data_IF_412660002803
#
_entry.id   IF_412660002803
#
_cell.length_a   1.000
_cell.length_b   1.000
_cell.length_c   1.000
_cell.angle_alpha   90.00
_cell.angle_beta   90.00
_cell.angle_gamma   90.00
#
_symmetry.space_group_name_H-M   'P 1'
#
loop_
_entity.id
_entity.type
_entity.pdbx_description
1 polymer ?
#
# COMPACT_ATOMS: atom_id res chain seq x y z
N UNK A 1 -15.43 23.88 -17.75
CA UNK A 1 -15.29 22.65 -18.05
C UNK A 1 -15.12 22.05 -16.90
N UNK A 2 -15.56 21.21 -16.29
CA UNK A 2 -15.69 20.04 -15.28
C UNK A 2 -15.61 18.77 -16.01
N UNK A 3 -13.72 19.00 -15.47
CA UNK A 3 -13.68 17.26 -16.24
C UNK A 3 -14.12 16.32 -15.45
N UNK A 4 -14.83 15.77 -15.57
CA UNK A 4 -15.69 14.37 -15.04
C UNK A 4 -14.70 13.36 -15.67
N UNK A 5 -13.79 13.06 -14.35
CA UNK A 5 -12.34 12.13 -14.04
C UNK A 5 -13.74 10.72 -14.13
N UNK A 6 -13.50 9.81 -15.26
CA UNK A 6 -14.35 8.88 -15.21
C UNK A 6 -13.39 7.86 -14.23
N UNK A 7 -13.75 6.57 -14.04
CA UNK A 7 -13.06 5.28 -13.43
C UNK A 7 -11.42 5.32 -14.08
N UNK A 8 -10.70 5.40 -13.35
CA UNK A 8 -9.31 5.65 -13.51
C UNK A 8 -9.03 4.22 -14.36
N UNK A 9 -8.95 4.30 -15.92
CA UNK A 9 -8.56 3.04 -16.10
C UNK A 9 -6.68 2.72 -16.44
N UNK A 10 -7.23 1.42 -15.45
CA UNK A 10 -5.46 0.93 -15.03
C UNK A 10 -5.12 -0.10 -16.30
N UNK A 11 -3.60 0.72 -16.65
CA UNK A 11 -3.31 -0.73 -17.53
C UNK A 11 -2.04 -0.58 -16.92
N UNK A 12 -2.08 -1.60 -16.29
CA UNK A 12 -0.52 -2.37 -16.17
C UNK A 12 0.99 -2.27 -16.46
N UNK A 13 0.32 -2.50 -17.57
CA UNK A 13 1.93 -2.68 -18.64
C UNK A 13 2.26 -1.08 -18.94
N UNK A 14 1.54 -0.08 -18.84
CA UNK A 14 1.65 1.19 -18.55
C UNK A 14 2.31 1.74 -17.52
N UNK A 15 2.27 0.72 -16.01
CA UNK A 15 3.35 1.44 -14.79
C UNK A 15 4.61 1.11 -15.32
N UNK A 16 5.09 2.91 -14.62
CA UNK A 16 6.48 3.17 -14.56
C UNK A 16 6.24 4.05 -13.97
N UNK A 17 7.06 3.94 -12.14
CA UNK A 17 6.98 5.09 -11.89
C UNK A 17 8.24 6.22 -11.66
N UNK A 18 7.87 7.01 -11.52
CA UNK A 18 9.11 8.38 -11.56
C UNK A 18 10.22 8.30 -10.26
N UNK A 19 11.36 7.91 -10.48
CA UNK A 19 12.64 7.74 -10.16
C UNK A 19 12.67 7.74 -8.77
N UNK A 20 11.65 8.69 -8.04
CA UNK A 20 11.77 8.96 -6.63
C UNK A 20 10.64 7.63 -5.63
N UNK A 21 9.64 7.49 -6.54
CA UNK A 21 8.88 6.31 -6.16
C UNK A 21 9.00 5.22 -6.97
N UNK A 22 9.99 4.70 -7.38
CA UNK A 22 10.52 3.45 -7.99
C UNK A 22 10.20 2.50 -7.08
N UNK A 23 11.14 2.56 -5.58
CA UNK A 23 10.92 1.42 -4.26
C UNK A 23 9.75 1.25 -4.35
N UNK A 24 9.08 2.03 -4.39
CA UNK A 24 7.45 2.37 -3.95
C UNK A 24 6.45 1.09 -4.79
N UNK A 25 6.57 1.58 -6.41
CA UNK A 25 6.53 0.34 -7.63
C UNK A 25 6.70 -1.23 -7.12
N UNK A 26 8.55 -1.08 -7.10
CA UNK A 26 9.32 -2.43 -6.23
C UNK A 26 8.63 -3.54 -5.12
N UNK A 27 8.36 -2.59 -4.45
CA UNK A 27 7.76 -3.11 -2.72
C UNK A 27 6.35 -3.52 -2.97
N UNK A 28 6.06 -2.91 -4.01
CA UNK A 28 4.55 -3.21 -4.26
C UNK A 28 4.15 -4.86 -5.01
N UNK A 29 5.29 -4.97 -6.07
CA UNK A 29 5.40 -6.15 -7.14
C UNK A 29 6.14 -6.96 -6.43
N UNK A 30 6.99 -6.94 -5.33
CA UNK A 30 7.48 -7.77 -4.30
C UNK A 30 6.43 -8.25 -3.67
N UNK A 31 5.65 -7.58 -3.02
CA UNK A 31 4.26 -8.03 -2.36
C UNK A 31 3.50 -8.80 -2.81
N UNK A 32 3.13 -8.55 -3.88
CA UNK A 32 2.13 -9.54 -4.56
C UNK A 32 2.69 -10.53 -5.15
N UNK A 33 4.20 -10.65 -5.98
CA UNK A 33 5.29 -11.79 -5.79
C UNK A 33 4.91 -12.94 -4.87
N UNK A 34 5.75 -12.35 -3.36
CA UNK A 34 5.79 -13.19 -2.63
C UNK A 34 4.61 -13.56 -1.57
N UNK A 35 3.21 -13.21 -2.13
CA UNK A 35 2.06 -13.49 -1.30
C UNK A 35 1.94 -14.75 -2.37
N UNK A 36 2.17 -14.58 -3.84
CA UNK A 36 1.75 -15.55 -4.42
C UNK A 36 2.68 -16.82 -4.74
N UNK A 37 3.71 -16.86 -4.44
CA UNK A 37 5.01 -18.05 -4.02
C UNK A 37 4.90 -18.60 -3.44
N UNK A 38 4.63 -17.91 -1.84
CA UNK A 38 4.57 -18.60 -0.13
C UNK A 38 3.81 -19.03 -0.24
N UNK A 39 2.12 -18.69 -1.06
CA UNK A 39 1.03 -19.55 -0.89
C UNK A 39 0.86 -21.01 -1.68
N UNK A 40 2.39 -21.37 -2.94
CA UNK A 40 2.36 -21.97 -3.56
C UNK A 40 2.63 -23.34 -3.10
N UNK A 41 2.10 -24.57 -3.27
CA UNK A 41 2.31 -25.66 -2.42
C UNK A 41 3.71 -26.21 -2.73
N UNK A 42 3.53 -26.86 -4.41
CA UNK A 42 4.96 -26.88 -5.27
C UNK A 42 5.99 -25.95 -4.79
N UNK A 43 6.39 -24.70 -4.45
CA UNK A 43 7.21 -23.96 -4.13
C UNK A 43 7.34 -24.21 -2.66
N UNK A 44 6.12 -24.48 -1.70
CA UNK A 44 6.45 -24.80 0.08
C UNK A 44 7.28 -25.85 -0.06
N UNK A 45 6.33 -26.43 -0.91
CA UNK A 45 7.32 -28.49 -1.03
C UNK A 45 8.63 -28.47 -0.94
N UNK A 46 9.39 -27.65 -2.31
CA UNK A 46 10.57 -27.99 -2.72
C UNK A 46 11.33 -27.39 -1.75
N UNK A 47 10.82 -25.70 -1.05
CA UNK A 47 11.66 -24.86 -0.06
C UNK A 47 12.05 -25.86 0.90
N UNK A 48 10.52 -27.01 1.59
CA UNK A 48 11.27 -27.72 2.55
C UNK A 48 12.24 -28.82 2.31
N UNK A 49 12.11 -29.22 1.00
CA UNK A 49 12.69 -30.63 0.95
C UNK A 49 14.18 -29.98 0.70
N UNK A 50 14.34 -28.83 -0.29
CA UNK A 50 15.62 -28.57 -0.26
C UNK A 50 16.29 -28.30 1.41
N UNK A 51 15.43 -27.34 1.58
CA UNK A 51 16.03 -26.54 3.53
C UNK A 51 16.26 -27.81 4.41
N UNK A 52 15.64 -29.36 4.27
CA UNK A 52 15.87 -30.36 4.94
C UNK A 52 17.09 -30.70 4.90
N UNK A 53 17.99 -30.52 4.06
CA UNK A 53 19.61 -31.12 3.31
C UNK A 53 20.85 -30.27 3.69
N UNK A 54 20.19 -28.66 4.05
CA UNK A 54 21.35 -27.99 4.76
C UNK A 54 20.91 -27.39 6.43
N UNK A 55 21.45 -27.87 7.24
CA UNK A 55 21.52 -27.39 8.74
C UNK A 55 21.36 -25.84 8.80
N UNK A 56 21.90 -25.00 7.96
CA UNK A 56 21.41 -23.55 8.22
C UNK A 56 19.94 -23.10 7.75
N UNK A 57 19.29 -23.56 7.07
CA UNK A 57 17.84 -23.63 6.57
C UNK A 57 16.58 -24.23 7.63
N UNK A 58 16.93 -24.79 8.98
CA UNK A 58 15.89 -25.12 9.49
C UNK A 58 15.24 -23.58 10.18
N UNK A 59 15.77 -22.87 10.72
CA UNK A 59 15.19 -21.70 10.63
C UNK A 59 14.18 -21.28 9.09
N UNK A 60 14.45 -21.35 7.88
CA UNK A 60 13.61 -21.32 7.01
C UNK A 60 12.30 -21.39 7.33
N UNK A 61 12.46 -22.99 7.11
CA UNK A 61 11.16 -23.84 7.59
C UNK A 61 10.36 -23.38 8.69
N UNK A 62 10.84 -22.61 9.99
CA UNK A 62 10.04 -22.24 11.09
C UNK A 62 9.78 -20.84 10.77
N UNK A 63 10.51 -19.82 10.17
CA UNK A 63 10.09 -18.94 9.42
C UNK A 63 8.79 -18.90 8.38
N UNK A 64 8.31 -20.30 7.68
CA UNK A 64 7.39 -20.33 6.50
C UNK A 64 6.45 -20.79 7.44
N UNK A 65 6.60 -21.41 8.69
CA UNK A 65 5.10 -22.26 9.46
C UNK A 65 4.78 -21.05 10.05
N UNK A 66 5.25 -20.05 10.31
CA UNK A 66 5.26 -18.94 11.23
C UNK A 66 4.23 -17.79 10.22
N UNK A 67 4.75 -17.74 9.16
CA UNK A 67 3.86 -17.20 7.94
C UNK A 67 2.69 -17.90 7.43
N UNK A 68 2.56 -19.20 7.36
CA UNK A 68 1.62 -19.97 7.34
C UNK A 68 0.76 -20.12 8.22
N UNK A 69 0.89 -20.00 9.90
CA UNK A 69 -0.16 -19.46 10.94
C UNK A 69 -0.60 -17.96 10.92
N UNK A 70 0.57 -17.25 10.76
CA UNK A 70 0.10 -15.91 10.52
C UNK A 70 -1.47 -15.27 9.26
N UNK A 71 -0.97 -16.13 8.09
CA UNK A 71 -2.14 -15.93 7.12
C UNK A 71 -3.20 -16.98 7.44
N UNK A 72 -3.05 -18.05 8.10
CA UNK A 72 -3.88 -19.18 8.16
C UNK A 72 -4.09 -19.80 6.86
N UNK A 73 -2.80 -20.21 6.19
CA UNK A 73 -2.39 -20.57 5.29
C UNK A 73 -2.89 -22.28 5.19
N UNK A 74 -4.40 -22.54 4.09
CA UNK A 74 -4.47 -23.69 3.81
C UNK A 74 -4.13 -24.67 3.02
N UNK A 75 -3.65 -25.42 2.73
CA UNK A 75 -3.60 -26.35 1.23
C UNK A 75 -4.00 -27.66 1.30
N UNK A 76 -4.85 -28.05 0.76
CA UNK A 76 -5.12 -28.98 0.61
C UNK A 76 -4.78 -29.73 -1.32
N UNK A 77 -4.39 -30.70 -1.01
CA UNK A 77 -4.17 -31.54 -2.56
C UNK A 77 -5.07 -32.45 -2.55
N UNK A 78 -5.89 -32.76 -3.86
CA UNK A 78 -6.74 -33.53 -4.45
C UNK A 78 -5.85 -33.82 -5.55
N UNK A 79 -5.76 -34.98 -5.88
CA UNK A 79 -4.66 -35.91 -7.18
C UNK A 79 -3.99 -34.82 -7.19
N UNK A 80 -3.83 -34.69 -8.46
CA UNK A 80 -2.59 -33.60 -8.88
C UNK A 80 -3.02 -32.08 -9.19
N UNK A 81 -4.23 -31.64 -8.12
CA UNK A 81 -4.30 -30.06 -8.48
C UNK A 81 -4.10 -30.62 -6.49
N UNK A 82 -3.37 -28.66 -6.29
CA UNK A 82 -3.38 -28.12 -5.16
C UNK A 82 -4.52 -26.87 -4.87
N UNK A 83 -5.32 -26.75 -3.92
CA UNK A 83 -5.48 -25.27 -4.01
C UNK A 83 -4.92 -24.75 -2.39
N UNK A 84 -5.05 -23.65 -2.87
CA UNK A 84 -3.93 -22.86 -1.62
C UNK A 84 -5.25 -21.59 -1.50
N UNK A 85 -5.85 -21.70 0.15
CA UNK A 85 -6.74 -20.69 1.03
C UNK A 85 -5.48 -20.13 1.76
N UNK A 86 -5.59 -18.13 1.46
CA UNK A 86 -5.15 -17.51 2.98
C UNK A 86 -5.83 -16.38 2.72
N UNK A 87 -5.89 -16.23 4.13
CA UNK A 87 -6.07 -14.37 4.77
C UNK A 87 -5.36 -13.84 4.86
N UNK A 88 -4.95 -12.85 3.93
CA UNK A 88 -3.68 -11.72 3.96
C UNK A 88 -4.03 -10.88 4.01
N UNK A 89 -5.67 -10.53 5.12
CA UNK A 89 -6.08 -8.94 5.05
C UNK A 89 -4.99 -8.45 6.35
N UNK A 90 -4.20 -8.78 6.78
CA UNK A 90 -3.37 -8.00 7.95
C UNK A 90 -2.27 -7.38 7.46
N UNK A 91 -2.11 -8.20 6.10
CA UNK A 91 -0.59 -8.25 5.51
C UNK A 91 -0.60 -7.00 4.99
N UNK A 92 -1.92 -7.35 3.58
CA UNK A 92 -2.48 -6.13 3.10
C UNK A 92 -2.99 -4.67 4.19
N UNK A 93 -3.18 -4.47 5.07
CA UNK A 93 -3.46 -3.57 5.70
C UNK A 93 -2.00 -2.95 6.52
N UNK A 94 -0.93 -3.78 6.71
CA UNK A 94 0.38 -3.96 6.71
C UNK A 94 1.47 -2.76 5.98
N UNK A 95 0.91 -3.71 4.79
CA UNK A 95 2.04 -3.12 3.34
C UNK A 95 1.53 -1.86 3.10
N UNK A 96 0.06 -1.63 2.95
CA UNK A 96 -0.35 -0.63 2.02
C UNK A 96 0.05 1.00 3.67
N UNK A 97 -0.31 0.29 5.02
CA UNK A 97 0.33 1.85 5.58
C UNK A 97 1.59 2.10 5.38
N UNK A 98 2.52 0.90 5.02
CA UNK A 98 4.13 0.80 4.84
C UNK A 98 4.07 1.94 3.62
N UNK A 99 3.48 1.67 2.69
CA UNK A 99 3.46 2.20 0.87
C UNK A 99 2.89 3.91 0.99
N UNK A 100 1.75 4.28 2.37
CA UNK A 100 1.22 5.46 2.56
C UNK A 100 2.63 6.33 2.83
N UNK A 101 2.95 5.87 4.06
CA UNK A 101 4.10 6.26 4.97
C UNK A 101 5.14 7.21 3.89
N UNK A 102 5.90 5.52 3.30
CA UNK A 102 7.01 5.81 2.65
C UNK A 102 6.92 6.61 1.36
N UNK A 103 5.75 6.55 0.70
CA UNK A 103 5.56 7.54 -0.48
C UNK A 103 5.30 9.11 0.31
N UNK A 104 4.33 8.96 1.33
CA UNK A 104 4.38 10.54 1.90
C UNK A 104 5.98 11.18 2.40
N UNK A 105 6.55 10.44 2.85
CA UNK A 105 8.21 10.72 3.58
C UNK A 105 9.08 10.70 2.04
N UNK A 106 9.03 10.15 1.10
CA UNK A 106 9.70 10.45 -0.34
C UNK A 106 9.40 11.67 -1.39
N UNK A 107 8.27 11.85 -1.23
CA UNK A 107 7.91 13.15 -1.43
C UNK A 107 8.23 14.13 -0.77
N UNK A 108 7.88 13.98 0.62
CA UNK A 108 8.17 15.73 1.26
C UNK A 108 9.39 16.07 1.46
N UNK A 109 10.39 14.65 1.22
CA UNK A 109 12.18 15.16 1.52
C UNK A 109 12.36 15.69 0.11
N UNK A 110 11.57 15.07 -0.85
CA UNK A 110 12.26 15.75 -2.28
C UNK A 110 12.29 17.09 -2.83
N UNK A 111 12.77 17.02 -3.75
CA UNK A 111 13.03 18.60 -4.48
C UNK A 111 11.67 18.92 -4.84
N UNK A 112 10.34 18.14 -5.20
CA UNK A 112 9.15 18.27 -5.76
C UNK A 112 8.46 18.92 -4.09
N UNK A 113 8.37 18.54 -3.50
CA UNK A 113 7.80 18.78 -2.18
C UNK A 113 7.62 20.59 -2.34
N UNK A 114 8.16 21.45 -2.36
CA UNK A 114 7.65 22.98 -2.42
C UNK A 114 6.65 23.28 -3.69
N UNK A 115 6.68 22.36 -4.49
CA UNK A 115 5.54 22.02 -5.54
C UNK A 115 4.41 21.67 -5.35
N UNK A 116 4.74 20.77 -4.69
CA UNK A 116 3.05 19.47 -4.45
C UNK A 116 2.49 19.59 -3.25
N UNK A 117 3.11 20.09 -2.11
CA UNK A 117 2.65 20.54 -0.88
C UNK A 117 1.56 20.82 -0.42
N UNK A 118 0.96 22.03 -1.60
CA UNK A 118 -0.50 22.57 -1.56
C UNK A 118 -1.60 21.79 -1.99
N UNK A 119 -1.02 20.77 -2.97
CA UNK A 119 -2.13 20.01 -4.06
C UNK A 119 -3.08 19.42 -3.04
N UNK A 120 -4.44 18.90 -3.30
CA UNK A 120 -5.05 18.24 -2.37
C UNK A 120 -5.12 17.08 -2.24
N UNK A 121 -4.31 16.30 -3.26
CA UNK A 121 -4.15 14.54 -3.43
C UNK A 121 -2.83 14.35 -2.14
N UNK A 122 -1.90 15.71 -2.12
CA UNK A 122 -1.24 15.81 -1.27
C UNK A 122 -1.12 16.09 0.47
N UNK A 123 -2.42 16.58 0.39
CA UNK A 123 -3.37 16.52 1.65
C UNK A 123 -4.06 15.56 2.05
N UNK A 124 -4.40 14.89 1.01
CA UNK A 124 -5.06 13.75 1.05
C UNK A 124 -4.00 12.27 1.52
N UNK A 125 -3.12 12.27 1.00
CA UNK A 125 -1.86 11.50 1.69
C UNK A 125 -1.18 11.40 2.68
N UNK A 126 -1.46 13.17 3.06
CA UNK A 126 -0.83 13.28 4.23
C UNK A 126 -2.25 12.60 5.71
N UNK A 127 -3.51 12.82 5.77
CA UNK A 127 -4.11 12.65 6.67
C UNK A 127 -3.98 10.67 6.32
N UNK A 128 -3.83 9.93 5.22
CA UNK A 128 -3.88 8.68 5.22
C UNK A 128 -2.38 8.42 5.66
N UNK A 129 -1.08 8.91 5.44
CA UNK A 129 -0.07 8.48 6.22
C UNK A 129 -0.61 8.53 7.90
N UNK A 130 -0.91 9.75 8.66
CA UNK A 130 -1.15 10.29 9.63
C UNK A 130 -1.71 8.79 10.42
N UNK A 131 -2.61 8.68 9.68
CA UNK A 131 -4.01 7.24 10.26
C UNK A 131 -3.02 6.32 10.11
N UNK A 132 -2.44 5.63 8.82
CA UNK A 132 -1.49 4.98 8.62
C UNK A 132 -0.63 4.84 9.98
N UNK A 133 -0.21 5.94 10.60
CA UNK A 133 0.91 5.92 12.34
C UNK A 133 -0.13 5.48 13.15
N UNK A 134 -0.88 6.42 13.00
CA UNK A 134 -2.13 6.28 14.49
C UNK A 134 -3.05 5.04 14.72
N UNK A 135 -2.50 3.68 14.50
CA UNK A 135 -3.11 2.47 15.03
C UNK A 135 -4.23 2.02 13.68
N UNK A 136 -3.72 2.47 12.62
CA UNK A 136 -4.99 2.43 11.32
C UNK A 136 -6.20 3.23 11.50
N UNK A 137 -6.43 4.32 12.34
CA UNK A 137 -7.37 5.11 12.15
C UNK A 137 -7.14 6.76 11.88
N UNK A 138 -8.11 7.46 11.22
CA UNK A 138 -7.82 9.03 11.26
C UNK A 138 -7.76 9.03 12.54
N UNK A 139 -6.56 10.01 12.59
CA UNK A 139 -6.62 11.01 13.61
C UNK A 139 -6.55 12.56 12.85
N UNK A 140 -7.66 13.22 13.33
CA UNK A 140 -8.24 14.69 12.69
C UNK A 140 -7.92 15.94 13.64
N UNK A 141 -7.92 15.41 15.14
CA UNK A 141 -7.42 16.37 16.24
C UNK A 141 -5.93 16.10 16.02
N UNK A 142 -5.67 17.35 16.90
CA UNK A 142 -4.48 17.46 17.39
C UNK A 142 -3.99 16.91 18.71
N UNK A 143 -2.62 17.31 19.04
CA UNK A 143 -2.53 17.00 20.57
C UNK A 143 -3.30 17.71 21.50
N UNK A 144 -3.71 18.48 21.28
CA UNK A 144 -4.81 19.54 22.49
C UNK A 144 -6.28 19.21 22.18
N UNK A 145 -6.47 18.27 21.09
CA UNK A 145 -7.56 18.38 20.89
C UNK A 145 -8.40 18.85 19.82
N UNK A 146 -7.67 20.19 19.29
CA UNK A 146 -8.48 20.92 18.33
C UNK A 146 -8.50 20.70 16.72
N UNK A 147 -9.05 20.84 16.29
CA UNK A 147 -9.66 19.84 14.79
C UNK A 147 -8.31 20.48 13.40
N UNK A 148 -7.86 19.24 12.84
CA UNK A 148 -6.92 19.94 11.98
C UNK A 148 -7.75 19.59 10.88
N UNK A 149 -8.67 20.10 10.45
CA UNK A 149 -9.50 20.53 9.23
C UNK A 149 -10.69 20.75 9.35
N UNK A 150 -10.87 21.75 8.53
CA UNK A 150 -12.50 22.46 8.81
C UNK A 150 -13.84 21.83 9.16
N UNK A 151 -14.94 22.53 9.40
CA UNK A 151 -16.07 21.83 9.65
C UNK A 151 -17.03 21.41 8.21
N UNK A 152 -16.60 22.32 7.53
CA UNK A 152 -16.92 22.03 5.97
C UNK A 152 -15.90 21.86 4.87
N UNK A 153 -14.86 21.19 5.48
CA UNK A 153 -13.40 21.25 4.66
C UNK A 153 -13.70 19.74 4.14
N UNK A 154 -13.50 19.42 3.45
CA UNK A 154 -13.69 18.57 2.66
C UNK A 154 -12.34 17.95 1.60
N UNK A 155 -11.45 16.92 2.12
CA UNK A 155 -10.08 16.56 1.51
C UNK A 155 -10.08 15.30 0.32
N UNK A 156 -10.53 15.67 -0.77
CA UNK A 156 -10.81 14.79 -1.67
C UNK A 156 -10.09 14.04 -3.04
N UNK A 157 -9.94 12.51 -2.51
CA UNK A 157 -9.46 12.10 -4.25
C UNK A 157 -9.83 11.05 -4.82
N UNK A 158 -10.41 10.95 -5.97
CA UNK A 158 -10.65 9.80 -6.77
C UNK A 158 -11.90 9.18 -5.64
N UNK A 159 -13.14 9.92 -5.45
CA UNK A 159 -14.55 9.82 -4.85
C UNK A 159 -14.59 9.22 -3.62
N UNK A 160 -12.70 9.38 -3.09
CA UNK A 160 -12.67 9.46 -1.73
C UNK A 160 -12.98 10.63 -0.60
N UNK A 161 -13.48 10.83 0.26
CA UNK A 161 -13.45 11.96 0.88
C UNK A 161 -13.11 11.86 2.47
N UNK A 162 -11.92 12.72 2.88
CA UNK A 162 -11.70 12.84 4.30
C UNK A 162 -12.65 14.11 4.60
N UNK A 163 -13.37 14.09 6.04
CA UNK A 163 -14.13 15.02 6.56
C UNK A 163 -14.10 14.88 8.00
N UNK A 164 -14.75 15.76 8.86
CA UNK A 164 -14.40 15.59 10.47
C UNK A 164 -15.08 13.81 10.68
N UNK A 165 -15.89 13.43 10.54
CA UNK A 165 -16.97 12.21 10.26
C UNK A 165 -16.22 11.28 10.50
N UNK A 166 -14.81 11.21 9.52
CA UNK A 166 -13.71 9.93 9.90
C UNK A 166 -13.16 9.65 11.31
N UNK A 167 -13.26 10.94 11.97
CA UNK A 167 -12.34 10.57 13.18
C UNK A 167 -12.47 9.72 13.85
N UNK A 168 -11.38 8.88 14.18
CA UNK A 168 -11.41 7.45 14.65
C UNK A 168 -11.73 6.16 13.74
N UNK A 169 -12.58 6.51 13.02
CA UNK A 169 -12.67 5.24 11.78
C UNK A 169 -11.57 4.81 11.17
N UNK A 170 -11.69 3.11 11.26
CA UNK A 170 -10.35 2.96 10.52
C UNK A 170 -10.12 2.95 9.04
N UNK A 171 -8.70 3.40 8.40
CA UNK A 171 -8.42 4.00 7.29
C UNK A 171 -8.08 2.54 6.20
N UNK A 172 -7.14 1.55 6.42
CA UNK A 172 -6.85 0.48 5.65
C UNK A 172 -8.10 -0.95 6.71
N UNK A 173 -8.70 -1.93 6.17
CA UNK A 173 -9.37 -1.82 4.47
C UNK A 173 -10.66 -0.66 4.37
N UNK A 174 -11.05 -0.34 4.94
CA UNK A 174 -12.33 0.12 5.21
C UNK A 174 -12.62 1.38 4.34
N UNK A 175 -11.80 2.46 4.35
CA UNK A 175 -11.72 3.55 3.68
C UNK A 175 -11.08 3.34 2.23
N UNK A 176 -9.45 2.68 2.70
CA UNK A 176 -8.60 2.92 1.78
C UNK A 176 -8.06 1.62 0.99
N UNK A 177 -7.72 1.08 0.45
CA UNK A 177 -6.88 0.18 -0.02
C UNK A 177 -5.85 -0.27 -0.13
N UNK A 178 -4.89 -0.97 0.01
CA UNK A 178 -3.73 -1.39 -0.68
C UNK A 178 -3.53 -0.58 -2.19
N UNK A 179 -4.52 -1.11 -2.55
CA UNK A 179 -4.67 -0.58 -4.37
C UNK A 179 -4.49 1.15 -4.47
N UNK A 180 -5.48 1.22 -3.77
CA UNK A 180 -5.92 2.73 -3.74
C UNK A 180 -4.84 3.36 -3.20
N UNK A 181 -3.66 2.86 -2.44
CA UNK A 181 -2.21 3.71 -2.27
C UNK A 181 -1.55 3.29 -3.40
N UNK A 182 -1.05 2.79 -3.80
CA UNK A 182 -0.78 2.37 -5.14
C UNK A 182 -0.96 3.20 -6.18
N UNK A 183 -2.67 3.22 -6.37
CA UNK A 183 -2.74 4.32 -7.50
C UNK A 183 -2.69 5.59 -6.99
N UNK A 184 -2.27 5.87 -5.95
CA UNK A 184 -2.39 7.55 -5.50
C UNK A 184 -0.65 7.77 -5.71
N UNK A 185 0.03 6.58 -5.11
CA UNK A 185 1.53 6.80 -5.35
C UNK A 185 1.78 6.87 -7.10
N UNK A 186 1.07 5.97 -7.91
CA UNK A 186 1.76 6.08 -9.16
C UNK A 186 1.12 7.70 -9.78
N UNK A 187 -0.50 8.44 -9.01
CA UNK A 187 -0.80 9.29 -9.39
C UNK A 187 -0.07 10.85 -9.06
N UNK A 188 0.85 10.41 -8.40
CA UNK A 188 2.26 11.07 -7.81
C UNK A 188 3.29 11.26 -8.75
N UNK A 189 3.51 9.91 -8.95
CA UNK A 189 4.75 9.60 -10.33
C UNK A 189 4.00 10.56 -11.54
N UNK A 190 3.26 10.07 -11.91
CA UNK A 190 2.82 11.08 -13.05
C UNK A 190 2.65 12.59 -13.06
N UNK A 191 2.44 12.94 -11.87
CA UNK A 191 2.84 14.72 -11.44
C UNK A 191 3.99 14.84 -11.46
N UNK A 192 5.03 13.78 -10.47
CA UNK A 192 6.10 14.68 -10.82
C UNK A 192 7.15 14.49 -12.32
N UNK A 193 7.01 13.37 -13.21
CA UNK A 193 6.77 13.77 -14.41
C UNK A 193 6.96 14.49 -14.99
N UNK A 194 5.24 15.47 -14.73
CA UNK A 194 5.07 16.42 -15.99
C UNK A 194 5.78 17.35 -14.89
N UNK A 195 6.24 17.96 -14.08
CA UNK A 195 6.91 18.98 -13.98
C UNK A 195 8.36 18.88 -13.78
N UNK A 196 8.80 17.43 -14.45
CA UNK A 196 10.46 17.55 -15.09
C UNK A 196 10.06 18.07 -16.72
N UNK A 197 8.98 17.90 -17.27
CA UNK A 197 8.95 17.88 -18.56
C UNK A 197 8.55 19.39 -19.02
N UNK A 198 8.29 20.22 -17.77
CA UNK A 198 8.31 21.79 -17.74
C UNK A 198 9.40 22.32 -17.33
N UNK A 199 10.97 21.70 -16.94
CA UNK A 199 11.07 22.84 -16.41
C UNK A 199 12.70 22.13 -17.42
N UNK A 200 12.48 21.19 -19.16
CA UNK A 200 13.08 21.29 -20.06
C UNK A 200 12.90 22.15 -20.96
#
# INVERSE_FOLDING_TARGET
>A
MEDQEGPIQFNVNKVNFHPVLKDIENTFWFFLLSMRTLSDYDVQNILRTKNSVQEGYQSFNEMLDKFNEATDLHIEKKENIATSKLNILKEMIFMGKAMAVLTYDFLSLSSYNAIINKDNEFQFLRHIRNGAAHNNKFNLKDEKGDWKINENEIIGWNGLEISRKLQDTKIFNDFISIFGIFLLTKHFSERLKKIDNKQK
#
